data_IF_145226346854
#
_entry.id   IF_145226346854
#
_cell.length_a   1.000
_cell.length_b   1.000
_cell.length_c   1.000
_cell.angle_alpha   90.00
_cell.angle_beta   90.00
_cell.angle_gamma   90.00
#
_symmetry.space_group_name_H-M   'P 1'
#
loop_
_entity.id
_entity.type
_entity.pdbx_description
1 polymer ?
#
# COMPACT_ATOMS: atom_id res chain seq x y z
N UNK A 1 1.57 35.14 19.99
CA UNK A 1 1.82 34.46 19.46
C UNK A 1 0.87 32.73 18.60
N UNK A 2 0.81 33.63 17.57
CA UNK A 2 0.15 32.50 16.27
C UNK A 2 -0.19 31.49 16.47
N UNK A 3 -1.11 30.64 16.77
CA UNK A 3 -1.40 29.49 16.36
C UNK A 3 -0.81 28.87 14.88
N UNK A 4 -0.20 28.20 14.89
CA UNK A 4 0.35 26.85 13.71
C UNK A 4 -0.79 25.90 13.36
N UNK A 5 -2.03 25.76 13.62
CA UNK A 5 -2.37 25.05 13.06
C UNK A 5 -1.54 24.35 11.59
N UNK A 6 -0.90 22.72 11.87
CA UNK A 6 -0.51 22.18 11.55
C UNK A 6 -1.24 21.27 10.25
N UNK A 7 -1.65 22.26 9.42
CA UNK A 7 -2.23 22.05 8.16
C UNK A 7 -1.69 20.74 7.04
N UNK A 8 -1.46 19.41 7.32
CA UNK A 8 -0.97 18.60 6.35
C UNK A 8 -1.19 18.75 4.60
N UNK A 9 -0.21 18.56 4.08
CA UNK A 9 -0.46 18.95 2.96
C UNK A 9 -0.90 18.08 1.81
N UNK A 10 -1.96 18.83 0.75
CA UNK A 10 -2.94 17.85 -0.05
C UNK A 10 -2.10 16.82 -0.50
N UNK A 11 -0.55 16.61 -0.35
CA UNK A 11 -0.17 15.43 -0.91
C UNK A 11 -0.27 14.55 0.21
N UNK A 12 0.35 14.86 1.20
CA UNK A 12 0.22 13.64 2.59
C UNK A 12 -1.20 13.35 2.54
N UNK A 13 -2.11 14.46 2.53
CA UNK A 13 -3.72 14.01 3.16
C UNK A 13 -4.36 12.89 1.81
N UNK A 14 -3.63 13.22 0.78
CA UNK A 14 -3.83 12.16 -0.14
C UNK A 14 -3.39 10.19 0.11
N UNK A 15 -1.67 10.60 0.55
CA UNK A 15 -1.60 9.28 1.07
C UNK A 15 -2.38 8.76 2.34
N UNK A 16 -2.92 9.43 3.04
CA UNK A 16 -3.27 9.14 4.33
C UNK A 16 -5.06 8.40 3.87
N UNK A 17 -5.43 9.46 2.94
CA UNK A 17 -6.98 8.80 2.09
C UNK A 17 -6.93 7.26 2.08
N UNK A 18 -5.54 7.32 0.82
CA UNK A 18 -5.00 6.30 -0.15
C UNK A 18 -5.10 5.03 1.08
N UNK A 19 -4.27 5.21 1.89
CA UNK A 19 -4.33 4.44 3.05
C UNK A 19 -5.14 3.72 4.02
N UNK A 20 -6.31 4.68 4.20
CA UNK A 20 -7.01 4.48 4.77
C UNK A 20 -8.08 3.45 4.53
N UNK A 21 -8.09 3.31 2.76
CA UNK A 21 -8.83 2.24 1.80
C UNK A 21 -8.47 0.79 2.65
N UNK A 22 -7.03 0.70 2.55
CA UNK A 22 -6.42 -0.47 2.94
C UNK A 22 -7.05 -0.85 4.15
N UNK A 23 -7.59 0.12 4.86
CA UNK A 23 -7.59 -0.38 6.30
C UNK A 23 -9.15 -0.58 6.86
N UNK A 24 -9.77 0.12 5.68
CA UNK A 24 -11.20 -0.30 5.72
C UNK A 24 -11.80 -1.46 4.45
N UNK A 25 -10.77 -2.08 3.89
CA UNK A 25 -10.76 -2.86 2.76
C UNK A 25 -11.72 -2.27 1.50
N UNK A 26 -11.59 -0.56 1.64
CA UNK A 26 -12.61 -0.37 0.47
C UNK A 26 -11.84 0.04 -1.15
N UNK A 27 -11.73 -1.10 -1.92
CA UNK A 27 -11.56 -0.81 -3.14
C UNK A 27 -11.53 0.21 -3.86
N UNK A 28 -12.72 0.75 -3.72
CA UNK A 28 -13.11 1.70 -4.60
C UNK A 28 -12.83 3.09 -4.02
N UNK A 29 -12.54 3.29 -2.77
CA UNK A 29 -11.61 4.59 -2.30
C UNK A 29 -10.10 4.31 -3.30
N UNK A 30 -9.53 3.36 -2.88
CA UNK A 30 -7.88 3.50 -2.90
C UNK A 30 -8.23 3.38 -4.82
N UNK A 31 -8.85 2.71 -5.43
CA UNK A 31 -9.01 3.25 -7.23
C UNK A 31 -9.35 4.79 -7.59
N UNK A 32 -10.25 5.38 -6.20
CA UNK A 32 -10.19 6.70 -6.81
C UNK A 32 -9.40 7.42 -6.58
N UNK A 33 -7.93 7.00 -5.77
CA UNK A 33 -6.69 7.88 -5.49
C UNK A 33 -5.63 7.55 -6.33
N UNK A 34 -5.91 6.58 -7.15
CA UNK A 34 -5.07 6.37 -8.37
C UNK A 34 -5.20 6.81 -9.79
N UNK A 35 -4.31 7.57 -10.51
CA UNK A 35 -4.27 8.10 -11.74
C UNK A 35 -4.38 6.69 -12.51
N UNK A 36 -5.18 7.12 -14.31
CA UNK A 36 -5.37 6.57 -14.87
C UNK A 36 -4.18 5.23 -15.43
N UNK A 37 -2.84 6.00 -15.82
CA UNK A 37 -1.91 5.56 -16.07
C UNK A 37 -0.32 4.91 -14.36
N UNK A 38 -1.41 4.70 -13.16
CA UNK A 38 -0.62 3.80 -12.55
C UNK A 38 0.00 3.03 -12.75
N UNK A 39 1.39 2.62 -12.00
CA UNK A 39 1.65 1.70 -11.73
C UNK A 39 2.56 1.19 -10.25
N UNK A 40 2.78 0.24 -10.07
CA UNK A 40 2.77 -0.35 -8.63
C UNK A 40 4.40 -1.29 -9.15
N UNK A 41 5.38 -0.95 -8.30
CA UNK A 41 6.95 -1.10 -8.52
C UNK A 41 7.01 -1.74 -7.41
N UNK A 42 7.01 -3.54 -7.52
CA UNK A 42 7.31 -3.88 -5.83
C UNK A 42 9.06 -4.50 -5.86
N UNK A 43 9.84 -3.79 -4.69
CA UNK A 43 11.29 -4.32 -4.57
C UNK A 43 11.45 -4.92 -3.57
N UNK A 44 12.59 -5.77 -3.13
CA UNK A 44 13.52 -5.78 -3.61
C UNK A 44 13.20 -6.70 -5.13
N UNK A 45 13.99 -6.23 -6.39
CA UNK A 45 13.49 -7.35 -7.82
C UNK A 45 14.68 -8.89 -7.66
N UNK A 46 14.79 -8.99 -6.34
CA UNK A 46 14.71 -10.21 -6.04
C UNK A 46 13.14 -11.94 -5.57
N UNK A 47 12.44 -10.41 -5.56
CA UNK A 47 11.22 -11.02 -4.67
C UNK A 47 10.67 -11.40 -6.64
N UNK A 48 11.16 -11.17 -7.49
CA UNK A 48 10.54 -11.59 -8.66
C UNK A 48 8.61 -11.33 -8.98
N UNK A 49 7.99 -10.07 -8.35
CA UNK A 49 7.28 -9.60 -8.64
C UNK A 49 7.12 -8.63 -10.03
N UNK A 50 5.89 -9.10 -10.57
CA UNK A 50 5.82 -8.11 -11.99
C UNK A 50 5.03 -6.58 -11.10
N UNK A 51 5.67 -5.77 -12.40
CA UNK A 51 4.92 -4.65 -12.32
C UNK A 51 3.90 -4.38 -12.57
N UNK A 52 3.04 -4.54 -11.52
CA UNK A 52 1.41 -3.85 -12.16
C UNK A 52 0.73 -2.77 -12.34
N UNK A 53 -0.02 -2.56 -13.50
CA UNK A 53 -0.78 -1.66 -13.80
C UNK A 53 -1.71 -1.79 -12.62
N UNK A 54 -3.00 -0.39 -12.99
CA UNK A 54 -3.90 0.04 -12.19
C UNK A 54 -5.15 -1.30 -11.61
N UNK A 55 -5.35 -1.71 -13.02
CA UNK A 55 -6.66 -2.81 -12.96
C UNK A 55 -5.54 -4.31 -12.03
N UNK A 56 -4.62 -4.43 -12.58
CA UNK A 56 -4.00 -5.69 -12.02
C UNK A 56 -3.91 -5.46 -10.50
N UNK A 57 -3.34 -4.10 -10.03
CA UNK A 57 -3.29 -3.76 -8.82
C UNK A 57 -4.46 -4.05 -8.05
N UNK A 58 -5.65 -3.28 -8.32
CA UNK A 58 -6.93 -3.48 -7.57
C UNK A 58 -7.49 -5.25 -7.89
N UNK A 59 -7.14 -5.66 -8.89
CA UNK A 59 -7.74 -7.24 -9.16
C UNK A 59 -6.79 -8.25 -7.93
N UNK A 60 -5.53 -7.47 -8.30
CA UNK A 60 -4.71 -8.17 -6.49
C UNK A 60 -4.91 -8.13 -5.23
N UNK A 61 -5.32 -6.96 -5.22
CA UNK A 61 -5.59 -6.15 -3.50
C UNK A 61 -7.00 -6.61 -3.46
N UNK A 62 -8.07 -7.07 -4.16
CA UNK A 62 -9.19 -7.25 -4.17
C UNK A 62 -8.99 -8.95 -3.30
N UNK A 63 -8.10 -9.87 -4.08
CA UNK A 63 -7.55 -11.18 -3.84
C UNK A 63 -7.25 -11.11 -2.02
N UNK A 64 -5.91 -10.24 -1.94
CA UNK A 64 -5.32 -9.98 -0.81
C UNK A 64 -6.46 -9.95 0.65
N UNK A 65 -7.57 -8.99 -0.24
CA UNK A 65 -8.57 -8.62 1.36
C UNK A 65 -9.45 -9.97 1.76
N UNK A 66 -9.52 -10.74 0.81
CA UNK A 66 -10.11 -11.92 1.21
C UNK A 66 -9.33 -12.55 2.39
N UNK A 67 -8.35 -12.51 2.26
CA UNK A 67 -7.85 -13.13 3.25
C UNK A 67 -7.51 -12.36 4.65
N UNK A 68 -8.01 -11.43 4.29
CA UNK A 68 -7.70 -10.19 5.93
C UNK A 68 -9.01 -10.47 6.94
N UNK A 69 -8.26 -10.84 7.84
CA UNK A 69 -9.54 -10.38 8.62
C UNK A 69 -9.53 -9.27 9.63
N UNK A 70 -8.22 -8.72 9.89
CA UNK A 70 -7.34 -7.35 10.34
C UNK A 70 -6.36 -6.75 9.86
N UNK A 71 -6.25 -5.48 9.86
CA UNK A 71 -4.69 -4.88 8.78
C UNK A 71 -5.05 -3.49 9.79
N UNK A 72 -3.48 -3.55 10.84
CA UNK A 72 -3.16 -2.49 11.54
C UNK A 72 -1.93 -1.69 10.61
N UNK A 73 -2.30 -0.68 10.32
CA UNK A 73 -0.72 0.24 9.78
C UNK A 73 -0.47 1.15 10.35
N UNK A 74 0.59 1.49 10.73
CA UNK A 74 1.33 2.50 11.66
C UNK A 74 2.65 3.32 10.55
N UNK A 75 1.85 4.27 10.33
CA UNK A 75 2.71 5.30 9.76
C UNK A 75 4.05 6.04 10.60
N UNK A 76 5.77 4.94 10.29
CA UNK A 76 6.86 5.53 11.28
C UNK A 76 6.97 6.78 10.82
N UNK A 77 7.55 7.43 9.41
CA UNK A 77 7.45 8.63 9.02
C UNK A 77 7.13 8.78 7.45
N UNK A 78 6.74 10.13 7.52
CA UNK A 78 6.66 10.83 6.21
C UNK A 78 7.69 12.08 5.42
N UNK A 79 7.91 11.74 4.03
CA UNK A 79 9.13 12.68 4.17
C UNK A 79 8.55 13.62 2.22
N UNK A 80 8.02 14.40 2.75
CA UNK A 80 7.81 15.26 1.06
C UNK A 80 8.75 15.90 0.33
N UNK A 81 8.42 15.31 -1.20
CA UNK A 81 9.52 16.04 -1.95
C UNK A 81 8.90 16.63 -2.99
N UNK A 82 9.23 17.51 -3.92
CA UNK A 82 8.97 17.77 -5.38
C UNK A 82 8.71 16.17 -6.03
N UNK A 83 7.01 16.51 -6.22
CA UNK A 83 5.79 15.90 -6.90
C UNK A 83 6.11 14.22 -6.26
N UNK A 84 6.84 14.57 -4.74
CA UNK A 84 6.70 12.87 -4.47
C UNK A 84 6.64 12.99 -2.82
N UNK A 85 5.98 11.56 -2.17
CA UNK A 85 5.69 11.25 -0.70
C UNK A 85 6.29 10.07 -0.77
N UNK A 86 7.14 10.19 0.86
CA UNK A 86 7.86 8.86 0.71
C UNK A 86 7.53 8.78 1.97
N UNK A 87 6.79 7.21 2.49
CA UNK A 87 5.59 6.67 3.31
C UNK A 87 6.63 5.72 4.15
N UNK A 88 7.49 5.42 5.61
CA UNK A 88 7.75 4.40 6.18
C UNK A 88 6.74 3.87 6.92
N UNK A 89 6.14 2.79 6.62
CA UNK A 89 5.53 1.87 7.34
C UNK A 89 5.82 0.75 8.18
N UNK A 90 4.72 0.44 8.86
CA UNK A 90 4.71 -1.02 9.44
C UNK A 90 3.04 -1.67 9.80
N UNK A 91 3.03 -2.91 9.14
CA UNK A 91 1.72 -3.51 8.81
C UNK A 91 1.93 -4.54 9.30
N UNK A 92 0.86 -4.59 9.97
CA UNK A 92 0.12 -5.60 11.28
C UNK A 92 -0.85 -6.81 9.96
N UNK A 93 -0.89 -7.66 9.74
CA UNK A 93 -2.00 -8.15 9.25
C UNK A 93 -2.53 -9.52 9.62
N UNK A 94 -3.44 -9.87 9.66
CA UNK A 94 -4.07 -11.21 10.58
C UNK A 94 -5.18 -11.66 9.57
N UNK A 95 -4.98 -12.88 9.44
CA UNK A 95 -5.17 -13.58 8.22
C UNK A 95 -6.61 -14.84 8.81
N UNK A 96 -7.42 -14.83 7.70
CA UNK A 96 -8.65 -15.46 8.21
C UNK A 96 -8.08 -17.30 7.67
N UNK A 97 -6.51 -17.75 7.60
CA UNK A 97 -6.03 -19.43 7.70
C UNK A 97 -5.35 -19.07 9.15
N UNK A 98 -4.94 -18.21 9.87
CA UNK A 98 -4.04 -17.86 10.73
C UNK A 98 -2.76 -18.13 10.79
N UNK A 99 -2.33 -17.68 9.95
CA UNK A 99 -1.48 -16.62 9.38
C UNK A 99 -1.13 -15.66 9.65
N UNK A 100 -0.49 -14.51 10.55
CA UNK A 100 0.01 -13.67 10.97
C UNK A 100 0.85 -13.07 10.30
N UNK A 101 1.39 -11.88 9.97
CA UNK A 101 2.26 -11.00 9.52
C UNK A 101 2.66 -9.78 9.82
N UNK A 102 3.94 -9.52 10.25
CA UNK A 102 4.56 -7.70 10.21
C UNK A 102 5.59 -8.07 8.98
N UNK A 103 5.16 -6.68 8.68
CA UNK A 103 5.45 -6.35 7.45
C UNK A 103 6.07 -5.08 7.48
N UNK A 104 7.57 -4.55 6.91
CA UNK A 104 8.02 -2.90 6.97
C UNK A 104 7.90 -2.98 5.60
N UNK A 105 7.81 -1.72 5.17
CA UNK A 105 7.47 -1.06 3.74
C UNK A 105 7.78 0.26 3.36
N UNK A 106 8.68 0.63 2.78
CA UNK A 106 8.85 2.07 2.28
C UNK A 106 8.22 2.37 0.97
N UNK A 107 6.91 3.05 0.59
CA UNK A 107 6.55 3.67 -0.51
C UNK A 107 7.14 4.70 -0.79
N UNK A 108 7.75 4.90 -2.20
CA UNK A 108 7.80 6.34 -2.72
C UNK A 108 7.00 6.49 -3.49
N UNK A 109 5.84 7.50 -3.65
CA UNK A 109 4.87 7.67 -4.24
C UNK A 109 5.08 9.04 -5.07
N UNK A 110 4.48 8.46 -6.59
CA UNK A 110 4.72 9.50 -7.38
C UNK A 110 2.94 10.03 -7.68
N UNK A 111 3.45 11.36 -6.74
CA UNK A 111 2.41 12.77 -6.96
C UNK A 111 1.57 13.09 -8.56
N UNK A 112 0.72 13.55 -8.92
CA UNK A 112 0.14 14.34 -10.16
C UNK A 112 -1.04 14.77 -10.37
N UNK A 113 -1.19 15.70 -10.89
CA UNK A 113 -2.62 16.15 -11.09
C UNK A 113 -3.05 15.25 -11.80
N UNK A 114 -4.24 15.07 -11.94
CA UNK A 114 -5.40 14.27 -13.24
C UNK A 114 -5.88 15.19 -14.04
N UNK A 115 -6.82 15.14 -15.23
CA UNK A 115 -7.39 16.10 -16.04
C UNK A 115 -8.30 17.09 -15.47
N UNK A 116 -9.23 16.87 -14.02
CA UNK A 116 -9.48 17.86 -13.59
C UNK A 116 -8.63 18.61 -12.17
N UNK A 117 -7.44 18.42 -11.92
CA UNK A 117 -7.18 19.21 -11.36
C UNK A 117 -6.82 18.20 -9.60
N UNK A 118 -7.28 17.25 -10.06
CA UNK A 118 -7.36 16.37 -8.38
C UNK A 118 -5.49 15.82 -8.28
N UNK A 119 -5.39 15.68 -7.14
CA UNK A 119 -3.81 15.21 -7.05
C UNK A 119 -4.04 13.24 -7.14
N UNK A 120 -3.56 12.36 -7.74
CA UNK A 120 -3.55 11.25 -7.91
C UNK A 120 -2.26 10.43 -7.52
N UNK A 121 -2.35 9.22 -7.26
CA UNK A 121 -1.09 8.55 -7.49
C UNK A 121 -0.70 7.97 -8.44
N UNK A 122 0.31 8.26 -9.56
CA UNK A 122 0.76 8.06 -10.62
C UNK A 122 1.62 6.56 -10.71
N UNK A 123 2.60 6.51 -9.48
CA UNK A 123 3.53 5.24 -9.29
C UNK A 123 3.74 5.14 -7.77
N UNK A 124 3.75 3.94 -7.74
CA UNK A 124 3.98 3.48 -6.23
C UNK A 124 5.45 2.36 -6.37
N UNK A 125 6.52 3.01 -5.74
CA UNK A 125 7.31 2.15 -5.57
C UNK A 125 7.67 1.91 -4.20
N UNK A 126 7.51 0.61 -3.91
CA UNK A 126 6.86 -0.44 -2.36
C UNK A 126 8.33 -1.52 -2.74
N UNK A 127 9.42 -0.71 -1.54
CA UNK A 127 10.40 -1.47 -0.95
C UNK A 127 10.16 -2.33 0.48
N UNK A 128 9.40 -3.42 0.47
CA UNK A 128 8.75 -4.40 1.04
C UNK A 128 9.93 -5.20 1.77
N UNK A 129 9.68 -5.73 3.02
CA UNK A 129 10.52 -6.56 4.09
C UNK A 129 10.84 -7.67 3.27
N UNK A 130 10.97 -8.21 2.51
CA UNK A 130 11.35 -9.26 1.45
C UNK A 130 11.10 -10.75 2.26
N UNK A 131 11.93 -10.64 3.46
CA UNK A 131 12.28 -11.66 4.73
C UNK A 131 10.64 -12.30 4.95
N UNK A 132 9.67 -11.00 5.55
CA UNK A 132 8.54 -11.17 6.34
C UNK A 132 7.91 -11.47 4.86
N UNK A 133 7.73 -11.43 4.11
CA UNK A 133 6.89 -11.17 2.84
C UNK A 133 7.28 -12.78 2.66
N UNK A 134 7.85 -13.16 2.47
CA UNK A 134 8.46 -14.62 1.58
C UNK A 134 7.86 -15.80 2.84
N UNK A 135 8.65 -15.41 3.99
CA UNK A 135 7.85 -16.36 5.31
C UNK A 135 6.44 -16.42 5.34
N UNK A 136 5.60 -14.81 5.10
CA UNK A 136 4.33 -15.16 5.01
C UNK A 136 3.55 -16.32 3.73
N UNK A 137 4.26 -15.92 2.72
CA UNK A 137 3.84 -16.49 1.67
C UNK A 137 4.31 -17.96 1.81
N UNK A 138 5.31 -18.53 1.94
CA UNK A 138 5.56 -19.83 2.47
C UNK A 138 4.53 -20.42 3.54
N UNK A 139 4.24 -19.78 4.45
CA UNK A 139 3.41 -20.12 5.85
C UNK A 139 1.65 -20.31 5.02
N UNK A 140 1.53 -19.04 4.04
CA UNK A 140 0.43 -19.31 3.18
C UNK A 140 -0.15 -20.99 2.57
N UNK A 141 0.93 -20.99 1.80
CA UNK A 141 1.32 -21.93 0.62
C UNK A 141 1.33 -23.35 1.66
N UNK A 142 1.64 -23.99 2.82
CA UNK A 142 1.60 -24.55 3.61
C UNK A 142 0.57 -24.59 4.49
N UNK A 143 -0.12 -23.89 4.52
CA UNK A 143 -1.61 -24.10 5.37
C UNK A 143 -2.35 -24.71 4.55
N UNK A 144 -3.11 -24.25 2.86
CA UNK A 144 -4.39 -24.31 2.16
C UNK A 144 -3.50 -25.40 1.67
N UNK A 145 -2.06 -26.10 1.28
CA UNK A 145 -1.85 -27.32 1.21
C UNK A 145 -2.42 -28.79 2.14
N UNK A 146 -2.78 -28.11 3.39
CA UNK A 146 -2.75 -28.94 4.55
C UNK A 146 -4.71 -28.73 4.62
N UNK A 147 -5.23 -28.09 3.72
CA UNK A 147 -6.48 -28.07 3.96
C UNK A 147 -7.46 -28.47 2.92
N UNK A 148 -6.67 -28.89 1.63
CA UNK A 148 -6.80 -29.51 0.32
C UNK A 148 -7.01 -31.47 0.90
#
# INVERSE_FOLDING_TARGET
MSGQENSESPNVKLMHEWGRGFVEKDIDLIASHLHRDYRHITYPRSLGMPEEGKEQYLQHMKGVFTLWIDNESTVNSIIEAPGKVIVHVTSKMKTVIGVDTIRESIYIAQIVPDENGSLKVKQIEDFTDSKAHLDFVQAVMAKQSRAS
#
